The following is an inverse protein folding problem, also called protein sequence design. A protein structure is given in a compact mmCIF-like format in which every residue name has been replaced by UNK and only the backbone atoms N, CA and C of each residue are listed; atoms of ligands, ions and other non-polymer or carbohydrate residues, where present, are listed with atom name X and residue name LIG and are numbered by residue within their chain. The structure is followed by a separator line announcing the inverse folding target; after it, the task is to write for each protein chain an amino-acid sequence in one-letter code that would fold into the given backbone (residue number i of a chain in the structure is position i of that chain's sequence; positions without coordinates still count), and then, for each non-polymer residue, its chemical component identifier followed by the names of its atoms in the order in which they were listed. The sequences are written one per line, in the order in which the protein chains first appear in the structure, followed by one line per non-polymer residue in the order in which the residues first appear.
data_IF_128708346364
#
_entry.id   IF_128708346364
#
_cell.length_a   1.000
_cell.length_b   1.000
_cell.length_c   1.000
_cell.angle_alpha   90.00
_cell.angle_beta   90.00
_cell.angle_gamma   90.00
#
_symmetry.space_group_name_H-M   'P 1'
#
loop_
_entity.id
_entity.type
_entity.pdbx_description
1 polymer ?
#
# COMPACT_ATOMS: atom_id res chain seq x y z
N UNK A 1 9.00 -2.45 1.31
CA UNK A 1 7.71 -2.55 2.13
C UNK A 1 7.71 -1.84 3.03
N UNK A 2 6.91 -0.79 3.10
CA UNK A 2 6.94 0.14 4.42
C UNK A 2 5.31 0.10 4.96
N UNK A 3 5.12 -0.98 5.92
CA UNK A 3 3.83 -1.14 6.25
C UNK A 3 3.44 -0.38 7.90
N UNK A 4 3.28 0.56 8.06
CA UNK A 4 3.59 0.84 9.69
C UNK A 4 2.00 1.15 10.38
N UNK A 5 1.52 0.41 11.10
CA UNK A 5 -0.06 0.61 11.92
C UNK A 5 0.19 1.69 12.82
N UNK A 6 1.25 2.47 12.51
CA UNK A 6 1.71 3.91 13.48
C UNK A 6 0.96 4.92 13.69
N UNK A 7 0.22 5.24 14.36
CA UNK A 7 -0.44 6.90 14.19
C UNK A 7 0.73 7.95 14.00
N UNK A 8 1.11 8.07 13.28
CA UNK A 8 2.52 8.83 12.43
C UNK A 8 2.10 10.27 11.93
N UNK A 9 2.04 11.54 12.65
CA UNK A 9 2.00 12.69 12.44
C UNK A 9 2.42 13.10 10.99
N UNK A 10 3.24 12.23 10.61
CA UNK A 10 4.16 12.97 9.25
C UNK A 10 4.37 11.53 8.50
N UNK A 11 4.59 11.58 7.02
CA UNK A 11 5.27 10.79 6.13
C UNK A 11 5.41 9.28 6.66
N UNK A 12 4.17 8.69 7.35
CA UNK A 12 4.61 7.10 7.45
C UNK A 12 5.11 6.12 6.73
N UNK A 13 4.84 6.16 4.98
CA UNK A 13 5.21 5.53 4.75
C UNK A 13 7.20 5.60 4.32
N UNK A 14 6.99 6.74 3.62
CA UNK A 14 8.50 7.30 3.60
C UNK A 14 8.26 8.70 2.90
N UNK A 15 10.09 9.81 3.61
CA UNK A 15 10.17 11.21 3.09
C UNK A 15 11.53 10.43 1.87
N UNK A 16 11.42 11.64 1.00
CA UNK A 16 12.77 11.90 0.11
C UNK A 16 12.33 13.61 0.26
N UNK A 17 13.39 14.29 0.84
CA UNK A 17 13.55 15.58 1.02
C UNK A 17 14.93 16.02 0.64
N UNK A 18 14.67 17.05 -0.59
CA UNK A 18 15.85 17.81 -1.21
C UNK A 18 17.33 16.88 -1.40
N UNK A 19 16.66 15.64 -2.41
CA UNK A 19 17.73 14.74 -3.10
C UNK A 19 18.52 16.00 -4.18
N UNK A 20 19.94 16.00 -3.89
CA UNK A 20 20.45 16.96 -5.06
C UNK A 20 20.57 16.35 -6.51
N UNK A 21 20.03 15.26 -7.06
CA UNK A 21 20.12 14.43 -8.42
C UNK A 21 18.70 14.13 -8.13
N UNK A 22 18.38 13.49 -9.31
CA UNK A 22 16.52 12.90 -9.69
C UNK A 22 16.93 11.28 -8.42
N UNK A 23 15.85 11.77 -8.24
CA UNK A 23 15.37 10.37 -7.57
C UNK A 23 14.81 9.67 -8.60
N UNK A 24 15.24 8.04 -8.18
CA UNK A 24 14.50 7.04 -8.83
C UNK A 24 13.18 5.97 -7.38
N UNK A 25 12.41 6.11 -7.81
CA UNK A 25 11.60 5.04 -6.78
C UNK A 25 11.00 4.08 -7.87
N UNK A 26 11.54 2.56 -7.26
CA UNK A 26 11.27 1.60 -8.16
C UNK A 26 10.56 0.11 -7.73
N UNK A 27 9.45 -0.42 -8.12
CA UNK A 27 9.15 -2.12 -7.32
C UNK A 27 8.60 -1.77 -6.11
N UNK A 28 8.33 -0.35 -5.15
CA UNK A 28 7.61 -0.58 -4.18
C UNK A 28 6.56 0.16 -3.93
N UNK A 29 5.90 -0.50 -2.15
CA UNK A 29 5.06 -0.73 -2.09
C UNK A 29 4.52 0.29 -0.63
N UNK A 30 3.63 0.86 -0.78
CA UNK A 30 3.17 2.08 0.60
C UNK A 30 2.07 1.47 0.64
N UNK A 31 1.63 0.74 1.88
CA UNK A 31 0.52 0.27 2.29
C UNK A 31 -0.13 0.32 3.87
N UNK A 32 -0.97 0.39 3.99
CA UNK A 32 -2.03 0.64 5.39
C UNK A 32 -1.17 1.71 6.42
N UNK A 33 -0.97 2.89 5.74
CA UNK A 33 0.04 4.04 6.53
C UNK A 33 -1.36 5.11 6.84
N UNK A 34 -1.22 5.37 8.22
CA UNK A 34 -2.23 6.84 8.37
C UNK A 34 -1.31 7.70 8.72
N UNK A 35 -1.96 8.95 8.59
CA UNK A 35 -1.37 10.20 8.89
C UNK A 35 -2.06 11.52 9.07
N UNK A 36 -2.04 12.21 10.05
CA UNK A 36 -2.93 13.55 10.43
C UNK A 36 -2.39 14.98 9.88
N UNK A 37 -1.25 15.30 10.25
CA UNK A 37 -0.41 16.31 9.91
C UNK A 37 -0.08 16.83 8.38
N UNK A 38 0.82 15.66 8.01
CA UNK A 38 1.33 16.02 6.25
C UNK A 38 1.00 14.49 5.94
N UNK A 39 1.41 14.43 4.38
CA UNK A 39 0.88 13.31 3.90
C UNK A 39 1.55 11.87 4.60
N UNK A 40 1.12 10.19 3.90
CA UNK A 40 1.72 9.56 4.35
C UNK A 40 2.66 9.39 3.67
N UNK A 41 3.02 10.11 2.70
CA UNK A 41 4.34 10.08 1.56
C UNK A 41 4.87 11.13 1.48
N UNK A 42 5.74 11.78 1.50
CA UNK A 42 6.58 12.93 1.15
C UNK A 42 7.94 12.76 0.02
N UNK A 43 7.19 13.43 -1.27
CA UNK A 43 8.70 13.46 -2.31
C UNK A 43 8.56 15.11 -2.63
N UNK A 44 9.87 15.59 -2.08
CA UNK A 44 9.90 17.05 -2.57
C UNK A 44 11.25 17.24 -2.80
N UNK A 45 11.35 18.81 -3.87
CA UNK A 45 12.20 19.37 -4.45
C UNK A 45 13.31 18.18 -5.41
N UNK A 46 13.42 18.82 -6.10
CA UNK A 46 13.98 18.60 -7.66
C UNK A 46 13.04 17.29 -8.52
N UNK A 47 13.51 16.58 -9.13
CA UNK A 47 12.94 15.64 -10.25
C UNK A 47 12.16 14.22 -9.63
N UNK A 48 11.20 13.61 -8.99
CA UNK A 48 11.49 11.85 -8.95
C UNK A 48 10.62 11.70 -9.48
N UNK A 49 11.10 10.56 -10.31
CA UNK A 49 10.59 9.34 -11.12
C UNK A 49 9.96 8.12 -10.28
N UNK A 50 8.22 7.85 -9.84
CA UNK A 50 8.22 6.57 -9.39
C UNK A 50 7.34 6.07 -10.20
N UNK A 51 8.13 4.43 -10.29
CA UNK A 51 7.69 3.83 -11.21
C UNK A 51 7.35 2.40 -10.73
N UNK A 52 6.47 1.51 -11.62
CA UNK A 52 5.77 0.51 -10.69
C UNK A 52 5.64 0.34 -9.58
N UNK A 53 4.85 0.81 -8.49
CA UNK A 53 4.74 1.23 -6.94
C UNK A 53 3.67 0.98 -6.77
N UNK A 54 2.89 0.76 -6.00
CA UNK A 54 1.30 0.29 -5.35
C UNK A 54 1.23 1.44 -4.23
N UNK A 55 0.40 1.30 -4.05
CA UNK A 55 -0.12 2.97 -2.80
C UNK A 55 -1.54 1.96 -2.76
N UNK A 56 -1.57 0.80 -1.32
CA UNK A 56 -2.82 0.66 -1.12
C UNK A 56 -3.42 0.78 0.22
N UNK A 57 -4.32 0.94 0.62
CA UNK A 57 -5.21 1.30 1.77
C UNK A 57 -4.59 2.30 2.79
N UNK A 58 -3.98 3.51 2.25
CA UNK A 58 -3.33 4.13 2.96
C UNK A 58 -4.66 5.13 2.88
N UNK A 59 -4.48 6.18 4.37
CA UNK A 59 -5.20 7.10 4.68
C UNK A 59 -4.68 8.60 5.50
N UNK A 60 -5.19 9.27 5.06
CA UNK A 60 -4.43 10.81 5.46
C UNK A 60 -6.14 11.51 5.61
N UNK A 61 -6.23 11.82 7.46
CA UNK A 61 -7.53 12.43 7.41
C UNK A 61 -7.05 14.12 7.62
N UNK A 62 -6.32 14.77 7.58
CA UNK A 62 -6.21 16.36 7.21
C UNK A 62 -6.74 17.02 6.42
N UNK A 63 -6.74 18.31 6.49
CA UNK A 63 -7.62 18.82 5.69
C UNK A 63 -6.37 20.10 4.27
N UNK A 64 -5.40 20.03 4.82
CA UNK A 64 -4.68 21.01 3.72
C UNK A 64 -3.68 20.21 2.95
N UNK A 65 -3.40 19.09 3.21
CA UNK A 65 -2.11 18.27 2.42
C UNK A 65 -2.79 16.95 1.34
N UNK A 66 -2.93 16.75 0.87
CA UNK A 66 -2.49 15.00 -0.42
C UNK A 66 -1.98 14.41 0.72
N UNK A 67 -2.77 13.06 0.33
CA UNK A 67 -1.85 11.81 1.41
C UNK A 67 -0.59 11.68 0.71
N UNK A 68 -0.29 11.66 -0.71
CA UNK A 68 1.37 12.04 -0.97
C UNK A 68 1.22 13.30 -1.16
N UNK A 69 2.20 14.08 -0.31
CA UNK A 69 2.98 15.26 -0.50
C UNK A 69 3.79 15.44 -1.27
N UNK A 70 3.58 15.89 -2.48
CA UNK A 70 4.27 16.31 -3.22
C UNK A 70 4.77 17.65 -3.95
N UNK A 71 6.50 17.49 -3.91
CA UNK A 71 6.47 19.15 -4.56
C UNK A 71 7.60 19.29 -5.32
N UNK A 72 7.59 20.26 -6.84
CA UNK A 72 8.73 20.19 -7.39
C UNK A 72 8.15 19.05 -8.52
N UNK A 73 8.88 18.38 -9.23
CA UNK A 73 8.15 17.80 -10.79
C UNK A 73 8.75 16.35 -10.06
N UNK A 74 7.38 15.80 -10.25
CA UNK A 74 6.95 13.99 -9.35
C UNK A 74 6.48 13.86 -10.42
N UNK A 75 6.85 12.70 -11.42
CA UNK A 75 6.56 11.44 -12.58
C UNK A 75 5.62 10.15 -11.65
N UNK A 76 4.59 10.00 -11.68
CA UNK A 76 4.31 8.66 -11.41
C UNK A 76 3.59 7.90 -12.63
N UNK A 77 4.40 6.29 -12.89
CA UNK A 77 4.28 5.85 -14.05
C UNK A 77 4.18 4.10 -13.97
N UNK A 78 3.16 3.74 -14.17
CA UNK A 78 2.71 2.66 -14.17
C UNK A 78 2.72 1.76 -12.36
N UNK A 79 1.94 3.23 -12.11
CA UNK A 79 1.63 2.51 -10.49
C UNK A 79 0.22 2.28 -10.14
N UNK A 80 -0.20 1.75 -9.51
CA UNK A 80 -1.81 1.50 -8.60
C UNK A 80 -2.23 2.47 -7.18
N UNK A 81 -2.67 2.76 -7.47
CA UNK A 81 -3.64 3.57 -6.21
C UNK A 81 -5.21 2.94 -6.02
N UNK A 82 -4.79 2.35 -4.69
CA UNK A 82 -6.15 1.39 -4.23
C UNK A 82 -6.74 1.45 -2.93
N UNK A 83 -7.73 1.83 -3.11
CA UNK A 83 -8.14 2.08 -1.69
C UNK A 83 -7.58 3.45 -0.48
N UNK A 84 -7.07 3.69 -1.28
CA UNK A 84 -6.84 5.09 -0.53
C UNK A 84 -7.89 6.07 -0.34
N UNK A 85 -7.80 6.79 1.41
CA UNK A 85 -8.25 7.68 1.66
C UNK A 85 -8.00 9.03 2.08
N UNK A 86 -8.53 10.10 1.83
CA UNK A 86 -8.30 11.38 2.15
C UNK A 86 -9.09 12.57 1.17
N UNK A 87 -8.95 13.35 1.74
CA UNK A 87 -9.12 14.57 0.80
C UNK A 87 -8.73 15.42 -0.35
N UNK A 88 -7.23 14.60 -0.25
CA UNK A 88 -6.73 15.07 -1.67
C UNK A 88 -5.99 14.00 -1.92
N UNK A 89 -5.13 13.21 -3.22
CA UNK A 89 -4.49 12.39 -3.43
C UNK A 89 -3.30 12.26 -3.18
N UNK A 90 -3.06 13.65 -4.28
CA UNK A 90 -1.54 14.59 -3.97
C UNK A 90 -1.80 16.08 -3.93
N UNK A 91 -0.67 16.47 -2.87
CA UNK A 91 -0.35 17.46 -2.81
C UNK A 91 -0.42 19.03 -3.50
N UNK A 92 0.29 18.45 -4.84
CA UNK A 92 0.64 19.56 -5.98
C UNK A 92 0.27 18.61 -7.11
N UNK A 93 0.69 19.10 -8.41
CA UNK A 93 0.42 18.35 -9.50
C UNK A 93 1.39 17.73 -10.21
N UNK A 94 1.10 16.47 -9.69
CA UNK A 94 2.54 15.13 -10.54
C UNK A 94 1.85 14.85 -12.46
N UNK A 95 3.00 14.45 -12.51
CA UNK A 95 2.30 13.47 -14.24
C UNK A 95 2.15 12.30 -14.14
N UNK A 96 1.21 11.65 -14.35
CA UNK A 96 0.87 10.94 -14.22
C UNK A 96 0.56 9.99 -15.86
N UNK A 97 1.33 8.63 -15.66
CA UNK A 97 1.77 8.11 -16.60
C UNK A 97 0.99 6.54 -16.60
N UNK A 98 0.09 5.72 -17.33
CA UNK A 98 -0.45 4.49 -17.40
C UNK A 98 -0.68 4.10 -15.84
N UNK A 99 -1.22 4.94 -14.83
CA UNK A 99 -1.29 4.30 -13.74
C UNK A 99 -2.97 4.12 -13.41
N UNK A 100 -3.51 3.04 -12.57
CA UNK A 100 -4.35 2.46 -12.15
C UNK A 100 -5.14 2.77 -10.82
N UNK A 101 -6.34 2.84 -10.90
CA UNK A 101 -6.95 4.07 -9.62
C UNK A 101 -8.32 3.15 -9.53
N UNK A 102 -8.10 2.43 -8.35
CA UNK A 102 -9.62 1.62 -8.13
C UNK A 102 -10.17 1.33 -6.72
N UNK A 103 -11.10 1.71 -6.36
CA UNK A 103 -11.92 1.92 -4.84
C UNK A 103 -11.28 3.15 -3.82
N UNK A 104 -10.86 4.20 -4.23
CA UNK A 104 -10.35 5.41 -3.53
C UNK A 104 -11.41 6.13 -2.92
N UNK A 105 -11.49 6.92 -1.64
CA UNK A 105 -12.40 7.42 -0.84
C UNK A 105 -11.37 8.72 -0.96
N UNK A 106 -11.51 9.47 -2.06
CA UNK A 106 -10.26 10.55 -2.52
C UNK A 106 -11.62 11.35 -3.10
N UNK A 107 -11.96 12.68 -2.07
CA UNK A 107 -12.50 13.65 -2.73
C UNK A 107 -11.94 14.43 -4.08
N UNK A 108 -10.81 14.89 -3.96
CA UNK A 108 -9.88 15.58 -5.25
C UNK A 108 -8.61 14.83 -5.18
N UNK A 109 -8.12 14.77 -7.16
CA UNK A 109 -6.88 13.79 -7.33
C UNK A 109 -5.59 14.78 -6.57
N UNK A 110 -5.83 16.23 -6.98
CA UNK A 110 -4.60 17.62 -6.44
C UNK A 110 -5.58 18.31 -5.77
N UNK A 111 -4.67 19.48 -5.01
CA UNK A 111 -5.25 20.91 -5.00
C UNK A 111 -5.16 21.71 -6.01
N UNK A 112 -4.64 21.23 -7.07
CA UNK A 112 -4.77 21.86 -8.44
C UNK A 112 -6.27 20.96 -9.32
N UNK A 113 -6.73 21.77 -9.87
CA UNK A 113 -7.78 21.37 -10.41
C UNK A 113 -8.01 20.48 -12.10
N UNK A 114 -6.59 21.34 -12.46
CA UNK A 114 -6.22 20.36 -13.89
C UNK A 114 -5.02 19.30 -13.88
N UNK A 115 -5.34 17.76 -13.74
CA UNK A 115 -4.43 17.15 -13.63
C UNK A 115 -4.65 15.85 -14.28
N UNK A 116 -4.13 16.14 -15.68
CA UNK A 116 -4.24 14.95 -16.53
C UNK A 116 -3.51 13.49 -15.77
N UNK A 117 -4.65 12.79 -16.31
CA UNK A 117 -4.72 11.37 -15.91
C UNK A 117 -4.33 10.40 -17.08
N UNK A 118 -3.38 9.48 -17.28
CA UNK A 118 -3.20 8.67 -18.46
C UNK A 118 -3.68 7.28 -17.82
N UNK A 119 -4.68 6.53 -18.11
CA UNK A 119 -4.52 5.82 -16.76
C UNK A 119 -4.16 4.43 -17.54
N UNK A 120 -4.03 3.32 -16.81
CA UNK A 120 -3.49 1.65 -17.18
C UNK A 120 -3.62 0.88 -16.24
N UNK A 121 -2.97 0.01 -16.81
CA UNK A 121 -3.51 -1.06 -15.91
C UNK A 121 -3.00 -1.04 -14.41
N UNK A 122 -3.61 -2.56 -13.85
CA UNK A 122 -2.70 -2.84 -12.26
C UNK A 122 -1.17 -3.29 -12.68
N UNK A 123 -1.01 -2.50 -11.91
CA UNK A 123 0.92 -2.57 -12.62
C UNK A 123 1.19 -4.04 -11.55
N UNK A 124 0.69 -5.21 -11.02
CA UNK A 124 0.65 -6.30 -10.71
C UNK A 124 -0.82 -6.57 -10.34
N UNK A 125 -1.30 -7.16 -11.49
CA UNK A 125 -2.42 -7.82 -11.13
C UNK A 125 -3.06 -9.18 -9.94
N UNK A 126 -1.43 -9.40 -9.67
CA UNK A 126 -1.43 -10.44 -8.67
C UNK A 126 -0.71 -9.85 -7.28
N UNK A 127 -1.27 -9.05 -6.54
CA UNK A 127 -0.98 -8.54 -5.32
C UNK A 127 -0.60 -10.00 -4.75
N UNK A 128 -0.40 -11.13 -4.67
CA UNK A 128 0.17 -12.09 -4.19
C UNK A 128 1.40 -11.81 -3.23
N UNK A 129 2.40 -11.14 -4.06
CA UNK A 129 4.17 -10.91 -3.48
C UNK A 129 3.82 -9.89 -1.90
N UNK A 130 2.69 -9.08 -1.61
CA UNK A 130 2.58 -8.33 -0.72
C UNK A 130 2.44 -9.53 0.76
N UNK A 131 3.68 -9.60 1.79
CA UNK A 131 2.87 -9.91 2.76
C UNK A 131 1.73 -9.51 3.10
N UNK A 132 0.60 -9.47 3.40
CA UNK A 132 -0.61 -9.66 4.26
C UNK A 132 -0.72 -10.63 4.81
N UNK A 133 -0.19 -11.93 4.56
CA UNK A 133 -0.40 -13.30 5.68
C UNK A 133 -0.14 -12.73 6.86
N UNK A 134 0.78 -11.83 7.76
CA UNK A 134 1.08 -11.39 8.59
C UNK A 134 0.87 -10.05 8.91
N UNK A 135 -0.22 -9.00 8.12
CA UNK A 135 -0.44 -8.08 8.16
C UNK A 135 -1.44 -7.45 8.96
N UNK A 136 -2.36 -8.19 9.91
CA UNK A 136 -3.70 -8.48 9.95
C UNK A 136 -4.40 -6.91 10.39
N UNK A 137 -5.46 -6.62 8.63
CA UNK A 137 -6.11 -5.17 8.17
C UNK A 137 -6.98 -5.27 9.87
N UNK A 138 -6.14 -4.42 10.31
CA UNK A 138 -7.20 -3.98 11.84
C UNK A 138 -8.56 -3.12 11.55
N UNK A 139 -8.96 -2.97 10.74
CA UNK A 139 -10.71 -2.31 10.44
C UNK A 139 -11.33 -3.29 9.75
N UNK A 140 -11.26 -4.12 8.92
CA UNK A 140 -12.37 -5.29 8.64
C UNK A 140 -13.22 -5.65 9.88
N UNK A 141 -14.39 -5.20 9.90
CA UNK A 141 -15.13 -4.88 11.25
C UNK A 141 -14.97 -6.06 12.09
N UNK A 142 -15.39 -5.45 13.21
CA UNK A 142 -15.99 -6.84 14.45
C UNK A 142 -16.70 -7.64 14.53
N UNK A 143 -16.19 -8.37 14.32
CA UNK A 143 -16.68 -9.63 14.58
C UNK A 143 -16.27 -10.16 16.05
N UNK A 144 -17.13 -10.71 16.72
CA UNK A 144 -17.08 -10.41 18.28
C UNK A 144 -16.31 -12.30 18.13
N UNK A 145 -15.35 -11.91 19.25
CA UNK A 145 -14.06 -12.35 19.11
C UNK A 145 -14.84 -13.68 19.60
N UNK A 146 -15.78 -14.44 20.10
CA UNK A 146 -16.41 -15.84 20.15
C UNK A 146 -15.63 -16.70 19.05
N UNK A 147 -16.06 -15.99 17.48
CA UNK A 147 -16.13 -16.81 16.49
C UNK A 147 -14.69 -17.50 16.03
N UNK A 148 -13.89 -16.27 15.70
CA UNK A 148 -11.96 -16.92 16.09
C UNK A 148 -11.59 -17.77 16.77
N UNK A 149 -11.58 -17.91 17.96
CA UNK A 149 -11.26 -19.11 18.79
C UNK A 149 -11.82 -20.53 18.21
N UNK A 150 -13.14 -19.84 17.82
CA UNK A 150 -13.10 -22.09 16.55
C UNK A 150 -12.65 -21.89 15.83
N UNK A 151 -12.57 -21.10 14.60
CA UNK A 151 -12.07 -21.28 13.58
C UNK A 151 -10.09 -21.33 13.73
N UNK A 152 -9.94 -20.89 14.70
CA UNK A 152 -8.31 -21.33 15.17
C UNK A 152 -8.50 -22.66 15.37
N UNK A 153 -9.27 -22.88 16.19
CA UNK A 153 -8.84 -24.78 16.82
C UNK A 153 -9.18 -25.01 15.53
N UNK A 154 -10.26 -25.38 15.02
CA UNK A 154 -10.77 -26.16 13.87
C UNK A 154 -9.36 -26.61 12.91
N UNK A 155 -9.09 -25.14 12.17
CA UNK A 155 -7.34 -25.05 11.67
C UNK A 155 -6.36 -25.63 11.89
N UNK A 156 -5.91 -25.78 13.32
CA UNK A 156 -4.92 -26.51 14.10
C UNK A 156 -5.33 -27.63 14.05
N UNK A 157 -6.65 -28.18 14.06
CA UNK A 157 -7.08 -29.59 13.98
C UNK A 157 -6.91 -30.22 12.36
N UNK A 158 -7.53 -29.35 11.73
CA UNK A 158 -7.21 -29.71 10.43
C UNK A 158 -5.40 -30.02 9.76
N UNK A 159 -4.86 -29.00 10.32
CA UNK A 159 -3.19 -28.83 9.87
C UNK A 159 -2.71 -30.35 10.66
N UNK A 160 -2.75 -30.26 11.89
CA UNK A 160 -2.19 -31.23 13.01
C UNK A 160 -2.70 -33.09 12.34
N UNK A 161 -4.39 -33.33 12.18
CA UNK A 161 -4.80 -34.27 11.33
C UNK A 161 -3.88 -34.51 9.71
N UNK A 162 -3.42 -33.53 8.85
CA UNK A 162 -2.75 -33.63 7.72
C UNK A 162 -1.83 -33.88 8.48
N UNK A 163 -0.91 -33.33 8.99
CA UNK A 163 1.00 -33.62 9.34
C UNK A 163 1.02 -35.14 10.24
N UNK A 164 -0.34 -35.06 10.92
CA UNK A 164 -0.60 -36.96 11.05
C UNK A 164 -0.80 -38.23 10.27
N UNK A 165 -1.23 -37.44 9.48
CA UNK A 165 -1.89 -38.67 8.58
C UNK A 165 -1.11 -38.88 6.95
N UNK A 166 -0.22 -37.76 7.00
CA UNK A 166 1.03 -37.73 5.86
C UNK A 166 1.83 -38.41 6.35
N UNK A 167 2.54 -39.59 5.23
CA UNK A 167 3.14 -40.63 5.69
C UNK A 167 4.73 -39.46 5.10
N UNK A 168 5.79 -40.55 6.20
CA UNK A 168 7.33 -39.55 6.05
C UNK A 168 7.79 -39.44 4.51
N UNK A 169 7.10 -39.67 3.66
CA UNK A 169 7.95 -40.35 2.23
C UNK A 169 7.28 -38.50 1.44
N UNK A 170 5.87 -38.55 2.04
CA UNK A 170 4.92 -37.16 1.21
C UNK A 170 5.60 -36.42 1.78
N UNK A 171 5.78 -35.81 3.09
CA UNK A 171 6.94 -35.04 4.13
C UNK A 171 8.35 -34.71 3.67
N UNK A 172 9.08 -35.68 3.19
CA UNK A 172 10.04 -35.47 2.11
C UNK A 172 10.03 -34.91 0.45
N UNK A 173 9.13 -35.03 0.43
CA UNK A 173 9.02 -34.42 -1.06
C UNK A 173 8.48 -33.07 -0.79
N UNK A 174 7.86 -32.73 0.26
CA UNK A 174 7.82 -31.21 -0.06
C UNK A 174 8.59 -30.18 0.13
N UNK A 175 9.78 -30.55 1.03
CA UNK A 175 11.09 -29.55 1.50
C UNK A 175 12.00 -29.97 0.02
N UNK A 176 11.42 -30.54 -0.63
CA UNK A 176 12.48 -30.62 -2.04
C UNK A 176 11.93 -29.25 -3.32
N UNK A 177 10.47 -28.65 -2.87
CA UNK A 177 10.02 -27.87 -3.86
C UNK A 177 10.13 -26.36 -3.01
N UNK A 178 10.62 -26.00 -1.94
CA UNK A 178 11.10 -24.80 -1.05
C UNK A 178 12.78 -24.69 -1.46
#
# INVERSE_FOLDING_TARGET
MNTSNHVTTRCAAYGIQSPTETGIINFTTASNTSSTEQGGIFNSQNTINIIKCNYLYNSYTGSINGLILNSGTVTFSNCSFIRNKGNFLFSDKPYIIHCYFKDNDIKRISSDNNVYIDPGEPFDSYLSHYAMDKCPDTYLEQRSFEEEDKFLIEAIKFVAMGAYNTSFCEAMHLSSLI
#
